data_IF_742504784231
#
_entry.id   IF_742504784231
#
_cell.length_a   1.000
_cell.length_b   1.000
_cell.length_c   1.000
_cell.angle_alpha   90.00
_cell.angle_beta   90.00
_cell.angle_gamma   90.00
#
_symmetry.space_group_name_H-M   'P 1'
#
loop_
_entity.id
_entity.type
_entity.pdbx_description
1 polymer ?
#
# COMPACT_ATOMS: atom_id res chain seq x y z
N UNK A 1 -9.90 3.36 4.87
CA UNK A 1 -10.47 2.19 5.36
C UNK A 1 -10.03 1.39 6.55
N UNK A 2 -10.26 0.89 7.78
CA UNK A 2 -9.92 0.20 8.63
C UNK A 2 -10.74 -1.21 8.87
N UNK A 3 -9.98 -1.97 7.71
CA UNK A 3 -10.29 -3.68 8.43
C UNK A 3 -10.38 -4.14 9.64
N UNK A 4 -11.50 -4.11 10.20
CA UNK A 4 -11.84 -5.01 11.90
C UNK A 4 -12.07 -6.29 11.64
N UNK A 5 -11.50 -7.19 12.71
CA UNK A 5 -11.04 -8.44 12.75
C UNK A 5 -11.82 -9.41 13.87
N UNK A 6 -12.98 -8.48 14.57
CA UNK A 6 -13.42 -8.85 16.02
C UNK A 6 -13.39 -10.29 16.56
N UNK A 7 -13.54 -10.80 16.00
CA UNK A 7 -13.66 -12.47 15.48
C UNK A 7 -12.23 -13.81 15.38
N UNK A 8 -11.16 -12.68 15.09
CA UNK A 8 -9.86 -13.68 14.59
C UNK A 8 -9.13 -14.41 15.60
N UNK A 9 -9.59 -13.77 16.91
CA UNK A 9 -9.20 -14.86 17.89
C UNK A 9 -9.58 -15.44 18.67
N UNK A 10 -11.00 -15.89 17.99
CA UNK A 10 -11.93 -16.73 18.66
C UNK A 10 -12.42 -18.00 17.51
N UNK A 11 -11.94 -19.24 18.41
CA UNK A 11 -12.39 -20.30 17.72
C UNK A 11 -13.54 -20.71 16.89
N UNK A 12 -14.06 -20.96 15.53
CA UNK A 12 -14.85 -21.14 15.20
C UNK A 12 -15.94 -22.04 15.51
N UNK A 13 -15.62 -22.92 16.44
CA UNK A 13 -16.58 -23.49 17.02
C UNK A 13 -17.24 -23.18 18.24
N UNK A 14 -17.03 -21.86 19.16
CA UNK A 14 -17.03 -21.48 19.83
C UNK A 14 -18.00 -20.25 19.33
N UNK A 15 -17.90 -19.58 18.38
CA UNK A 15 -18.55 -18.93 17.64
C UNK A 15 -19.90 -19.28 16.80
N UNK A 16 -20.01 -20.80 16.50
CA UNK A 16 -21.33 -21.65 16.31
C UNK A 16 -21.86 -21.99 17.08
N UNK A 17 -21.44 -22.51 18.45
CA UNK A 17 -21.56 -22.31 19.93
C UNK A 17 -22.76 -20.96 20.13
N UNK A 18 -22.41 -19.95 20.00
CA UNK A 18 -22.82 -18.63 20.37
C UNK A 18 -23.93 -18.11 19.92
N UNK A 19 -23.40 -18.19 18.62
CA UNK A 19 -24.92 -18.36 17.17
C UNK A 19 -25.98 -19.15 17.76
N UNK A 20 -25.88 -20.53 17.29
CA UNK A 20 -27.15 -21.57 18.02
C UNK A 20 -27.65 -21.16 19.25
N UNK A 21 -26.77 -20.68 20.44
CA UNK A 21 -27.36 -20.55 22.01
C UNK A 21 -28.01 -18.87 21.71
N UNK A 22 -27.94 -18.20 20.49
CA UNK A 22 -28.74 -16.88 20.24
C UNK A 22 -29.96 -17.21 19.74
N UNK A 23 -30.39 -18.21 19.51
CA UNK A 23 -31.39 -18.35 18.62
C UNK A 23 -31.28 -18.09 17.30
N UNK A 24 -30.13 -17.50 16.19
CA UNK A 24 -29.77 -17.26 15.16
C UNK A 24 -29.64 -18.37 14.14
N UNK A 25 -30.40 -18.54 12.98
CA UNK A 25 -30.31 -19.87 12.10
C UNK A 25 -29.09 -18.99 10.95
N UNK A 26 -28.14 -19.70 11.18
CA UNK A 26 -26.78 -19.33 10.26
C UNK A 26 -27.51 -19.92 9.07
N UNK A 27 -27.07 -19.04 7.88
CA UNK A 27 -26.62 -19.54 6.21
C UNK A 27 -25.85 -20.09 5.69
N UNK A 28 -25.95 -21.39 5.33
CA UNK A 28 -24.96 -22.27 4.84
C UNK A 28 -24.33 -21.25 3.35
N UNK A 29 -23.69 -21.04 3.22
CA UNK A 29 -23.42 -20.03 2.61
C UNK A 29 -22.48 -21.58 1.16
N UNK A 30 -23.50 -21.49 -0.16
CA UNK A 30 -23.08 -22.74 -1.15
C UNK A 30 -21.51 -22.84 -1.71
N UNK A 31 -20.87 -21.10 -1.54
CA UNK A 31 -19.33 -21.23 -1.51
C UNK A 31 -18.63 -21.81 -0.42
N UNK A 32 -18.86 -22.46 0.53
CA UNK A 32 -18.14 -23.14 1.66
C UNK A 32 -17.62 -24.91 1.27
N UNK A 33 -18.38 -25.26 0.05
CA UNK A 33 -18.56 -26.33 -0.24
C UNK A 33 -17.47 -26.41 -1.52
N UNK A 34 -17.78 -25.13 -2.21
CA UNK A 34 -17.47 -25.45 -3.72
C UNK A 34 -15.66 -25.50 -3.84
N UNK A 35 -15.25 -26.65 -4.21
CA UNK A 35 -13.78 -27.21 -4.40
C UNK A 35 -13.07 -26.39 -5.64
N UNK A 36 -14.27 -25.56 -6.44
CA UNK A 36 -13.03 -24.57 -7.65
C UNK A 36 -12.00 -23.85 -6.66
N UNK A 37 -12.69 -23.22 -5.52
CA UNK A 37 -12.08 -22.17 -4.62
C UNK A 37 -10.47 -22.94 -3.36
N UNK A 38 -9.87 -22.59 -3.75
CA UNK A 38 -8.25 -22.94 -2.80
C UNK A 38 -8.99 -22.95 -1.48
N UNK A 39 -9.67 -22.43 -1.21
CA UNK A 39 -9.41 -21.95 0.73
C UNK A 39 -10.30 -23.53 1.01
N UNK A 40 -11.31 -23.99 0.07
CA UNK A 40 -12.53 -24.89 0.43
C UNK A 40 -11.26 -26.53 0.41
N UNK A 41 -10.26 -26.57 -1.14
CA UNK A 41 -9.55 -27.40 -0.60
C UNK A 41 -8.07 -27.39 0.34
N UNK A 42 -8.13 -26.50 0.73
CA UNK A 42 -7.24 -26.35 1.29
C UNK A 42 -7.74 -26.66 2.98
N UNK A 43 -9.06 -26.68 3.45
CA UNK A 43 -9.46 -26.83 4.72
C UNK A 43 -10.16 -28.30 4.43
N UNK A 44 -10.29 -29.36 3.43
CA UNK A 44 -10.32 -30.39 2.97
C UNK A 44 -8.96 -31.64 3.63
N UNK A 45 -8.10 -31.13 2.82
CA UNK A 45 -6.16 -31.41 3.22
C UNK A 45 -6.24 -31.58 4.73
N UNK A 46 -6.96 -30.12 5.44
CA UNK A 46 -6.61 -30.06 6.71
C UNK A 46 -6.89 -31.01 7.82
N UNK A 47 -8.19 -31.27 7.40
CA UNK A 47 -8.95 -32.03 8.32
C UNK A 47 -8.49 -33.23 8.41
N UNK A 48 -7.52 -33.89 8.43
CA UNK A 48 -6.48 -35.38 9.05
C UNK A 48 -5.42 -34.75 9.76
N UNK A 49 -5.15 -33.56 9.22
CA UNK A 49 -3.99 -32.75 10.04
C UNK A 49 -3.69 -32.96 11.86
N UNK A 50 -2.59 -32.80 12.68
CA UNK A 50 -2.96 -32.91 14.35
C UNK A 50 -2.98 -31.39 14.02
N UNK A 51 -4.36 -30.77 14.78
CA UNK A 51 -4.59 -29.38 14.94
C UNK A 51 -3.59 -28.88 15.78
N UNK A 52 -3.12 -29.57 17.02
CA UNK A 52 -2.09 -28.51 18.07
C UNK A 52 -1.04 -28.37 17.39
N UNK A 53 -0.68 -29.44 16.21
CA UNK A 53 0.77 -29.12 15.60
C UNK A 53 0.94 -27.69 14.74
N UNK A 54 -0.13 -28.05 14.05
CA UNK A 54 -0.81 -26.83 13.11
C UNK A 54 -0.83 -25.20 13.87
N UNK A 55 -1.52 -25.18 14.51
CA UNK A 55 -1.73 -24.02 15.91
C UNK A 55 -0.25 -23.96 16.31
N UNK A 56 0.47 -24.69 16.77
CA UNK A 56 1.95 -24.28 17.56
C UNK A 56 2.94 -23.79 15.88
N UNK A 57 2.53 -24.09 14.85
CA UNK A 57 3.10 -23.63 13.42
C UNK A 57 2.94 -22.02 13.39
N UNK A 58 1.59 -21.59 13.74
CA UNK A 58 1.18 -20.33 12.93
C UNK A 58 1.04 -19.92 14.26
N UNK A 59 1.14 -20.11 15.28
CA UNK A 59 2.38 -19.05 16.54
C UNK A 59 3.38 -18.85 16.29
N UNK A 60 4.52 -19.93 15.91
CA UNK A 60 5.63 -19.90 15.38
C UNK A 60 6.04 -18.84 14.09
N UNK A 61 4.76 -19.05 13.53
CA UNK A 61 5.40 -18.09 12.11
C UNK A 61 4.66 -16.77 12.05
N UNK A 62 3.68 -16.14 13.44
CA UNK A 62 3.16 -14.94 13.56
C UNK A 62 4.43 -14.52 14.62
N UNK A 63 4.83 -15.08 15.01
CA UNK A 63 6.58 -14.54 16.08
C UNK A 63 7.81 -14.34 15.31
N UNK A 64 7.74 -15.01 14.28
CA UNK A 64 9.17 -14.54 13.30
C UNK A 64 8.36 -13.44 12.30
N UNK A 65 7.35 -13.59 11.91
CA UNK A 65 6.59 -12.16 11.36
C UNK A 65 7.10 -11.10 12.29
N UNK A 66 6.49 -10.71 13.42
CA UNK A 66 6.30 -9.75 14.21
C UNK A 66 7.83 -9.51 14.38
N UNK A 67 8.40 -10.48 14.23
CA UNK A 67 10.02 -9.83 15.27
C UNK A 67 10.58 -8.93 13.61
N UNK A 68 9.97 -9.76 12.59
CA UNK A 68 10.64 -9.14 11.48
C UNK A 68 10.33 -8.11 11.48
N UNK A 69 8.80 -7.62 11.26
CA UNK A 69 8.56 -6.50 11.47
C UNK A 69 8.75 -5.54 12.12
N UNK A 70 9.32 -6.09 13.45
CA UNK A 70 9.96 -4.85 14.42
C UNK A 70 11.17 -4.78 13.98
N UNK A 71 12.23 -5.40 13.59
CA UNK A 71 13.34 -4.66 13.15
C UNK A 71 13.16 -4.30 11.78
N UNK A 72 12.45 -4.27 10.70
CA UNK A 72 12.53 -3.36 9.86
C UNK A 72 11.58 -2.07 10.27
N UNK A 73 10.79 -1.93 11.06
CA UNK A 73 10.82 -0.59 11.42
C UNK A 73 11.87 0.04 12.42
N UNK A 74 12.35 -0.33 13.41
CA UNK A 74 13.59 -0.37 13.91
C UNK A 74 14.83 0.68 12.51
N UNK A 75 14.78 -0.44 11.39
CA UNK A 75 15.42 -0.12 10.07
C UNK A 75 15.41 1.04 9.79
N UNK A 76 13.62 1.56 9.27
CA UNK A 76 13.60 2.77 8.63
C UNK A 76 13.74 3.73 9.86
N UNK A 77 13.26 3.82 11.14
CA UNK A 77 13.74 4.61 11.90
C UNK A 77 15.02 5.27 12.29
N UNK A 78 15.54 4.42 12.44
CA UNK A 78 17.31 4.73 12.42
C UNK A 78 18.03 5.32 10.94
N UNK A 79 17.43 4.64 10.05
CA UNK A 79 18.00 5.05 9.11
C UNK A 79 17.95 6.49 8.64
N UNK A 80 16.43 6.95 9.02
CA UNK A 80 15.69 8.36 9.15
C UNK A 80 16.47 9.36 9.82
N UNK A 81 16.61 8.57 10.92
CA UNK A 81 17.02 9.76 11.55
C UNK A 81 18.78 9.99 11.83
N UNK A 82 19.38 8.98 11.06
CA UNK A 82 20.72 8.90 10.69
C UNK A 82 20.66 9.89 9.37
N UNK A 83 19.75 10.33 9.09
CA UNK A 83 19.84 11.13 7.31
C UNK A 83 20.19 9.69 6.28
N UNK A 84 20.59 8.65 6.53
CA UNK A 84 20.83 7.39 5.79
C UNK A 84 19.62 6.86 4.62
N UNK A 85 18.65 7.10 5.43
CA UNK A 85 16.98 7.09 4.49
C UNK A 85 16.74 8.12 4.28
N UNK A 86 15.96 8.98 3.05
CA UNK A 86 15.07 9.96 2.77
C UNK A 86 14.34 9.78 1.78
N UNK A 87 13.32 10.38 2.12
CA UNK A 87 11.71 9.78 1.50
C UNK A 87 11.16 11.18 1.08
N UNK A 88 11.29 11.38 -0.77
CA UNK A 88 10.93 13.08 -0.91
C UNK A 88 9.71 12.78 -1.22
N UNK A 89 8.89 14.23 -1.15
CA UNK A 89 7.55 14.55 -1.87
C UNK A 89 7.37 14.01 -3.36
N UNK A 90 7.98 13.78 -4.28
CA UNK A 90 8.36 13.58 -5.60
C UNK A 90 8.02 12.03 -5.61
N UNK A 91 7.59 11.33 -4.19
CA UNK A 91 7.65 9.56 -4.04
C UNK A 91 9.33 8.72 -4.57
N UNK A 92 10.36 9.68 -5.03
CA UNK A 92 11.50 9.09 -4.53
C UNK A 92 12.25 8.85 -3.35
N UNK A 93 12.52 7.03 -2.66
CA UNK A 93 12.94 6.97 -1.63
C UNK A 93 14.92 6.54 -2.26
N UNK A 94 15.72 7.16 -1.69
CA UNK A 94 16.84 6.95 -1.21
C UNK A 94 17.14 6.39 0.11
N UNK A 95 18.50 5.87 -0.46
CA UNK A 95 19.07 4.61 0.72
C UNK A 95 20.38 4.58 0.94
N UNK A 96 21.08 5.08 1.24
CA UNK A 96 22.82 5.00 1.66
C UNK A 96 22.73 3.50 1.42
N UNK A 97 23.79 3.15 0.40
CA UNK A 97 23.93 2.03 0.38
C UNK A 97 24.76 1.18 1.29
N UNK A 98 25.73 1.98 1.73
CA UNK A 98 26.48 1.18 2.94
C UNK A 98 25.44 1.09 4.15
N UNK A 99 24.41 1.52 4.54
CA UNK A 99 23.45 1.25 5.57
C UNK A 99 22.67 0.05 4.70
N UNK A 100 22.32 0.01 3.78
CA UNK A 100 21.55 -1.20 3.06
C UNK A 100 22.51 -2.63 3.26
N UNK A 101 23.80 -2.69 3.19
CA UNK A 101 25.20 -3.93 3.42
C UNK A 101 24.64 -4.33 4.68
N UNK A 102 24.41 -3.37 5.57
CA UNK A 102 24.35 -3.86 7.29
C UNK A 102 23.01 -4.84 7.31
N UNK A 103 22.38 -4.50 6.58
CA UNK A 103 21.01 -5.34 7.09
C UNK A 103 21.22 -7.08 7.21
N UNK A 104 20.59 -7.66 7.85
CA UNK A 104 20.82 -8.64 7.76
C UNK A 104 19.59 -9.78 6.67
N UNK A 105 19.94 -10.60 5.83
CA UNK A 105 19.52 -10.92 4.96
C UNK A 105 17.96 -10.91 4.52
N UNK A 106 17.47 -11.53 5.71
CA UNK A 106 15.95 -11.80 6.39
C UNK A 106 15.08 -10.21 6.19
N UNK A 107 16.31 -9.07 6.77
CA UNK A 107 15.50 -8.18 7.14
C UNK A 107 15.91 -7.27 5.98
N UNK A 108 16.96 -7.65 5.08
CA UNK A 108 17.33 -6.86 3.96
C UNK A 108 15.95 -7.32 2.72
N UNK A 109 16.32 -8.58 2.64
CA UNK A 109 15.19 -8.89 1.85
C UNK A 109 13.19 -8.41 2.13
N UNK A 110 12.89 -7.99 3.13
CA UNK A 110 12.03 -8.02 3.43
C UNK A 110 11.72 -6.43 3.54
N UNK A 111 12.39 -5.77 3.62
CA UNK A 111 13.04 -4.23 3.33
C UNK A 111 13.00 -3.76 1.78
N UNK A 112 13.46 -4.45 1.13
CA UNK A 112 13.69 -4.22 -0.76
C UNK A 112 11.82 -4.30 -0.71
N UNK A 113 11.45 -5.57 -0.49
CA UNK A 113 10.05 -6.12 -0.61
C UNK A 113 9.09 -5.10 -0.48
N UNK A 114 8.82 -4.09 0.90
CA UNK A 114 8.36 -3.30 1.40
C UNK A 114 8.60 -1.67 -0.08
N UNK A 115 10.19 -1.63 0.14
CA UNK A 115 10.04 -0.43 -0.59
C UNK A 115 9.72 -0.79 -1.79
N UNK A 116 10.01 -1.23 -2.43
CA UNK A 116 9.55 -1.89 -4.07
C UNK A 116 8.06 -1.21 -4.29
N UNK A 117 7.28 -2.52 -3.03
CA UNK A 117 5.75 -1.74 -3.01
C UNK A 117 4.79 -0.84 -2.89
N UNK A 118 5.96 0.21 -2.01
CA UNK A 118 5.97 1.65 -1.76
C UNK A 118 5.93 2.82 -2.62
N UNK A 119 7.25 2.48 -3.57
CA UNK A 119 7.92 3.78 -4.22
C UNK A 119 7.37 3.04 -5.62
N UNK A 120 6.62 1.64 -6.17
CA UNK A 120 5.70 1.52 -7.12
C UNK A 120 4.42 1.71 -7.45
N UNK A 121 3.45 1.90 -6.18
CA UNK A 121 2.32 2.45 -6.16
C UNK A 121 1.39 1.06 -5.94
N UNK A 122 2.08 -0.16 -6.12
CA UNK A 122 1.42 -1.40 -6.21
C UNK A 122 1.08 -2.39 -4.83
N UNK A 123 -0.04 -3.01 -5.03
CA UNK A 123 -0.29 -3.92 -4.06
C UNK A 123 0.15 -4.95 -3.42
N UNK A 124 1.39 -5.43 -4.23
CA UNK A 124 2.26 -6.57 -3.66
C UNK A 124 3.36 -6.54 -4.57
N UNK A 125 4.51 -6.84 -3.52
CA UNK A 125 5.67 -7.13 -4.05
C UNK A 125 6.04 -7.82 -5.17
N UNK A 126 7.40 -7.21 -6.26
CA UNK A 126 7.98 -8.34 -6.91
C UNK A 126 7.96 -9.83 -6.44
N UNK A 127 8.17 -10.80 -7.65
CA UNK A 127 8.13 -11.86 -6.64
C UNK A 127 9.65 -12.60 -6.22
N UNK A 128 9.47 -13.26 -5.15
CA UNK A 128 10.73 -13.51 -3.99
C UNK A 128 11.85 -13.59 -4.97
N UNK A 129 12.25 -14.28 -6.14
CA UNK A 129 13.48 -14.59 -6.93
C UNK A 129 14.49 -13.20 -7.29
N UNK A 130 13.08 -12.51 -7.77
CA UNK A 130 13.84 -11.21 -8.15
C UNK A 130 14.50 -10.29 -7.08
N UNK A 131 13.50 -10.44 -5.97
CA UNK A 131 14.06 -9.63 -4.66
C UNK A 131 15.15 -9.79 -4.29
N UNK A 132 15.53 -11.39 -4.56
CA UNK A 132 16.88 -11.99 -3.69
C UNK A 132 18.16 -11.60 -5.00
N UNK A 133 17.82 -11.34 -6.37
CA UNK A 133 18.66 -11.22 -7.04
C UNK A 133 19.12 -9.26 -7.23
N UNK A 134 17.71 -8.78 -7.19
CA UNK A 134 18.67 -7.44 -6.55
C UNK A 134 18.94 -6.89 -5.43
N UNK A 135 18.87 -7.88 -4.19
CA UNK A 135 19.56 -7.95 -2.96
C UNK A 135 21.60 -7.94 -3.28
N UNK A 136 21.32 -9.12 -3.63
CA UNK A 136 22.58 -9.27 -3.67
C UNK A 136 23.65 -8.75 -5.21
N UNK A 137 22.93 -8.21 -5.75
CA UNK A 137 23.39 -6.68 -6.85
C UNK A 137 23.80 -5.77 -6.10
N UNK A 138 22.59 -5.54 -5.35
CA UNK A 138 23.38 -4.18 -4.16
C UNK A 138 23.93 -4.13 -3.13
N UNK A 139 24.11 -5.61 -2.60
CA UNK A 139 25.36 -5.95 -1.58
C UNK A 139 26.67 -6.03 -2.79
N UNK A 140 27.01 -6.14 -3.55
CA UNK A 140 28.37 -6.98 -4.57
C UNK A 140 28.82 -5.52 -4.60
N UNK A 141 29.90 -5.75 -4.66
CA UNK A 141 31.17 -4.41 -4.74
C UNK A 141 30.97 -3.28 -6.03
N UNK A 142 30.04 -3.72 -6.92
CA UNK A 142 30.23 -3.35 -8.42
C UNK A 142 29.59 -1.53 -8.04
N UNK A 143 30.60 -1.17 -8.91
CA UNK A 143 30.22 0.34 -9.46
C UNK A 143 29.06 0.85 -9.40
N UNK A 144 27.62 0.31 -10.39
CA UNK A 144 26.69 0.94 -10.11
C UNK A 144 25.62 -0.40 -10.68
N UNK A 145 24.51 -0.30 -10.13
CA UNK A 145 23.09 -1.29 -10.21
C UNK A 145 22.18 -0.64 -10.60
N UNK A 146 21.98 -0.82 -12.32
CA UNK A 146 20.93 0.23 -12.96
C UNK A 146 19.77 -1.23 -13.32
N UNK A 147 18.26 -1.04 -12.49
CA UNK A 147 17.83 -1.98 -13.07
C UNK A 147 16.19 -1.67 -13.08
N UNK A 148 15.33 -2.29 -13.44
CA UNK A 148 13.81 -2.03 -13.30
C UNK A 148 13.32 -3.32 -12.66
N UNK A 149 12.18 -2.77 -11.60
CA UNK A 149 11.64 -4.09 -11.07
C UNK A 149 10.38 -4.08 -10.17
N UNK A 150 9.32 -4.44 -10.76
CA UNK A 150 7.67 -4.70 -10.44
C UNK A 150 6.99 -3.43 -10.85
N UNK A 151 7.77 -2.21 -11.65
CA UNK A 151 7.38 -1.02 -11.86
C UNK A 151 7.96 -0.26 -11.18
N UNK A 152 8.90 -0.66 -10.41
CA UNK A 152 10.00 0.30 -9.72
C UNK A 152 11.41 0.16 -10.76
N UNK A 153 12.15 1.89 -10.51
CA UNK A 153 13.33 1.71 -11.31
C UNK A 153 14.32 1.91 -10.02
N UNK A 154 15.65 1.36 -10.23
CA UNK A 154 16.61 1.33 -9.08
C UNK A 154 17.50 2.28 -10.09
N UNK A 155 18.65 2.96 -9.28
CA UNK A 155 19.89 2.98 -9.47
C UNK A 155 20.39 3.37 -8.67
N UNK A 156 21.53 2.47 -8.39
CA UNK A 156 22.76 2.42 -7.08
C UNK A 156 23.54 3.02 -7.75
N UNK A 157 24.50 4.38 -6.77
CA UNK A 157 25.85 4.09 -7.09
C UNK A 157 26.41 3.75 -6.20
N UNK A 158 28.12 3.41 -5.89
CA UNK A 158 28.75 3.20 -4.53
C UNK A 158 28.25 3.57 -3.00
N UNK A 159 27.24 4.90 -2.88
CA UNK A 159 27.24 5.39 -1.79
C UNK A 159 25.73 5.43 -1.78
N UNK A 160 24.92 5.62 -2.30
CA UNK A 160 23.39 6.03 -2.89
C UNK A 160 22.62 4.65 -3.76
N UNK A 161 21.29 3.98 -3.10
CA UNK A 161 20.68 3.53 -3.86
C UNK A 161 19.19 4.60 -4.01
N UNK A 162 19.07 4.74 -5.20
CA UNK A 162 18.01 5.65 -5.60
C UNK A 162 16.48 4.75 -6.14
N UNK A 163 15.78 4.39 -5.40
CA UNK A 163 14.35 3.96 -6.17
C UNK A 163 13.21 4.91 -6.36
N UNK A 164 12.82 4.46 -7.60
CA UNK A 164 11.35 5.25 -7.80
C UNK A 164 10.49 4.68 -9.06
N UNK A 165 9.48 5.59 -8.99
CA UNK A 165 8.33 4.65 -9.72
C UNK A 165 8.49 4.61 -11.43
N UNK A 166 8.87 3.30 -11.90
CA UNK A 166 8.97 3.33 -13.31
C UNK A 166 8.00 3.83 -14.11
N UNK A 167 8.09 4.90 -15.24
CA UNK A 167 6.53 5.50 -15.94
C UNK A 167 6.83 4.24 -16.93
N UNK A 168 7.39 3.13 -17.37
CA UNK A 168 6.66 2.32 -18.10
C UNK A 168 6.57 2.68 -19.76
N UNK A 169 6.45 1.62 -20.57
CA UNK A 169 6.41 1.88 -22.51
C UNK A 169 4.53 2.17 -22.18
N UNK A 170 3.59 1.98 -21.47
CA UNK A 170 2.67 2.26 -21.33
C UNK A 170 1.79 3.26 -21.16
N UNK A 171 3.06 3.77 -19.91
CA UNK A 171 2.54 4.99 -19.58
C UNK A 171 1.84 4.73 -18.34
N UNK A 172 1.57 5.96 -16.82
CA UNK A 172 0.79 5.02 -15.71
C UNK A 172 -1.08 5.61 -16.40
N UNK A 173 -1.74 5.01 -15.63
CA UNK A 173 -3.32 5.39 -16.27
C UNK A 173 -3.54 6.29 -15.60
N UNK A 174 -4.79 7.55 -16.36
CA UNK A 174 -5.49 8.33 -16.53
C UNK A 174 -6.39 8.39 -15.15
N UNK A 175 -7.00 8.88 -14.58
CA UNK A 175 -8.06 8.80 -13.77
C UNK A 175 -8.75 9.90 -13.76
N UNK A 176 -10.13 9.90 -14.46
CA UNK A 176 -11.23 10.94 -14.15
C UNK A 176 -11.40 11.43 -12.91
N UNK A 177 -11.56 12.80 -13.10
CA UNK A 177 -11.46 13.87 -12.41
C UNK A 177 -13.38 13.89 -12.15
N UNK A 178 -13.74 13.28 -10.69
CA UNK A 178 -15.41 12.60 -10.49
C UNK A 178 -15.69 14.13 -9.28
N UNK A 179 -16.72 14.41 -8.90
CA UNK A 179 -17.10 14.95 -7.78
C UNK A 179 -16.71 14.41 -6.30
N UNK A 180 -15.53 14.32 -6.18
CA UNK A 180 -14.72 14.24 -5.45
C UNK A 180 -13.51 15.00 -4.73
N UNK A 181 -13.32 15.27 -3.34
CA UNK A 181 -12.22 16.27 -2.65
C UNK A 181 -11.01 15.73 -2.96
N UNK A 182 -10.79 14.77 -3.27
CA UNK A 182 -9.28 13.92 -3.60
C UNK A 182 -9.25 12.61 -3.95
N UNK A 183 -8.15 12.60 -4.97
CA UNK A 183 -8.08 11.00 -5.55
C UNK A 183 -6.83 10.47 -5.09
N UNK A 184 -6.69 9.54 -5.26
CA UNK A 184 -4.98 8.79 -5.14
C UNK A 184 -5.16 7.90 -6.49
N UNK A 185 -3.41 8.75 -6.43
CA UNK A 185 -3.02 8.46 -8.35
C UNK A 185 -2.12 7.36 -7.87
N UNK A 186 -2.17 6.68 -8.61
CA UNK A 186 -1.38 5.55 -9.23
C UNK A 186 -0.62 4.89 -8.17
N UNK A 187 -1.68 4.86 -6.66
CA UNK A 187 -1.37 4.58 -5.25
C UNK A 187 -0.57 5.22 -4.19
N UNK A 188 0.70 6.13 -5.36
CA UNK A 188 1.57 7.25 -4.29
C UNK A 188 0.91 8.30 -4.58
N UNK A 189 -0.09 9.01 -4.86
CA UNK A 189 0.06 10.52 -4.60
C UNK A 189 -1.61 10.86 -4.06
N UNK A 190 -1.55 11.71 -3.06
CA UNK A 190 -3.14 11.84 -2.42
C UNK A 190 -3.39 13.36 -3.32
N UNK A 191 -3.87 13.24 -4.22
CA UNK A 191 -4.30 15.03 -5.11
C UNK A 191 -5.61 15.24 -4.26
N UNK A 192 -5.28 16.47 -3.84
CA UNK A 192 -6.88 17.38 -3.84
C UNK A 192 -7.37 18.03 -5.01
N UNK A 193 -8.73 17.66 -5.56
CA UNK A 193 -9.28 18.00 -6.55
C UNK A 193 -9.60 19.41 -6.57
N UNK A 194 -9.17 20.29 -7.22
CA UNK A 194 -9.76 21.49 -6.87
C UNK A 194 -11.10 22.00 -7.32
N UNK A 195 -11.76 22.86 -7.33
CA UNK A 195 -13.12 22.99 -7.58
C UNK A 195 -13.56 24.02 -8.38
N UNK A 196 -14.21 23.96 -9.66
CA UNK A 196 -14.25 25.10 -10.30
C UNK A 196 -15.36 24.52 -11.72
N UNK A 197 -15.63 25.28 -12.52
CA UNK A 197 -16.01 25.34 -13.81
C UNK A 197 -15.13 24.43 -14.36
N UNK A 198 -15.05 23.83 -16.04
CA UNK A 198 -14.41 23.59 -16.68
C UNK A 198 -13.60 21.61 -16.30
N UNK A 199 -14.09 21.13 -15.15
CA UNK A 199 -13.59 20.13 -14.66
C UNK A 199 -14.54 18.54 -15.39
N UNK A 200 -15.39 18.58 -16.02
CA UNK A 200 -16.16 17.74 -16.58
C UNK A 200 -15.19 16.80 -17.14
N UNK A 201 -14.55 16.77 -17.96
CA UNK A 201 -13.42 16.21 -18.74
C UNK A 201 -11.87 16.23 -17.83
N UNK A 202 -12.01 16.84 -16.90
CA UNK A 202 -10.97 16.97 -16.17
C UNK A 202 -10.27 15.26 -15.73
N UNK A 203 -8.88 15.28 -16.16
CA UNK A 203 -8.11 13.69 -15.77
C UNK A 203 -6.84 13.88 -14.83
N UNK A 204 -6.78 13.27 -13.82
CA UNK A 204 -5.18 13.00 -13.20
C UNK A 204 -4.57 12.24 -14.53
N UNK A 205 -3.30 12.72 -14.50
CA UNK A 205 -3.03 11.99 -15.51
C UNK A 205 -0.90 11.94 -14.87
N UNK A 206 -0.03 11.12 -15.57
CA UNK A 206 1.17 11.23 -15.30
C UNK A 206 1.77 12.38 -16.19
N UNK A 207 2.76 13.08 -15.78
CA UNK A 207 3.01 14.39 -16.30
C UNK A 207 4.26 13.65 -17.84
N UNK A 208 4.34 12.67 -18.23
CA UNK A 208 5.10 12.01 -18.81
C UNK A 208 4.08 11.42 -19.71
N UNK A 209 3.07 11.67 -19.67
CA UNK A 209 2.45 11.26 -20.83
C UNK A 209 2.12 12.99 -21.71
N UNK A 210 2.96 14.04 -21.39
CA UNK A 210 2.94 14.64 -22.41
C UNK A 210 4.39 14.79 -23.11
N UNK A 211 4.77 13.79 -23.16
CA UNK A 211 6.32 13.34 -23.93
C UNK A 211 7.68 14.27 -23.01
N UNK A 212 7.61 15.07 -21.85
CA UNK A 212 8.22 15.78 -21.40
C UNK A 212 8.84 14.95 -19.75
N UNK A 213 9.41 16.03 -19.30
CA UNK A 213 10.35 15.71 -18.00
C UNK A 213 11.21 14.66 -17.85
N UNK A 214 12.47 14.56 -16.57
CA UNK A 214 13.19 14.20 -16.04
C UNK A 214 12.46 12.58 -15.75
N UNK A 215 13.39 10.99 -15.58
CA UNK A 215 12.37 10.16 -14.83
C UNK A 215 11.83 10.55 -13.90
N UNK A 216 11.88 11.15 -12.66
CA UNK A 216 11.29 11.59 -11.88
C UNK A 216 9.78 12.46 -12.02
N UNK A 217 10.08 13.61 -12.37
CA UNK A 217 9.50 14.58 -13.25
C UNK A 217 8.00 13.38 -14.33
N UNK A 218 8.42 12.86 -14.95
CA UNK A 218 7.27 11.69 -15.73
C UNK A 218 6.30 11.15 -14.89
N UNK A 219 6.18 10.51 -13.50
CA UNK A 219 5.48 9.99 -12.86
C UNK A 219 4.51 11.34 -11.82
N UNK A 220 5.10 12.20 -11.75
CA UNK A 220 4.33 12.83 -10.58
C UNK A 220 3.03 13.42 -12.08
N UNK A 221 1.56 13.62 -10.66
CA UNK A 221 0.55 13.76 -11.12
C UNK A 221 0.56 15.17 -12.02
N UNK A 222 -0.55 15.42 -12.63
CA UNK A 222 -0.62 16.41 -13.25
C UNK A 222 -2.43 16.28 -13.57
N UNK A 223 -3.01 18.03 -13.50
CA UNK A 223 -4.37 17.44 -13.96
C UNK A 223 -4.18 18.12 -15.31
N UNK A 224 -5.22 17.46 -16.24
CA UNK A 224 -4.97 18.06 -17.41
C UNK A 224 -6.68 17.51 -18.27
N UNK A 225 -7.41 18.58 -18.96
CA UNK A 225 -7.97 18.85 -19.52
C UNK A 225 -8.16 18.36 -21.60
N UNK A 226 -9.27 18.60 -22.00
CA UNK A 226 -9.51 18.80 -23.34
C UNK A 226 -8.77 19.35 -24.01
N UNK A 227 -7.93 20.69 -23.75
CA UNK A 227 -7.21 21.49 -24.21
C UNK A 227 -5.53 21.57 -23.56
N UNK A 228 -5.42 21.03 -22.86
CA UNK A 228 -3.87 20.13 -22.15
C UNK A 228 -3.80 20.58 -21.14
N UNK A 229 -2.63 20.92 -20.11
CA UNK A 229 -2.54 21.00 -18.71
C UNK A 229 -3.37 22.06 -18.28
N UNK A 230 -3.94 22.08 -17.19
CA UNK A 230 -5.09 22.74 -16.04
C UNK A 230 -4.33 23.27 -14.73
N UNK A 231 -3.45 22.15 -14.38
CA UNK A 231 -2.69 22.76 -12.91
C UNK A 231 -1.87 21.34 -12.92
N UNK A 232 -0.52 21.98 -12.33
CA UNK A 232 0.88 21.33 -12.20
C UNK A 232 1.11 20.97 -10.28
N UNK A 233 1.81 20.32 -10.24
CA UNK A 233 2.24 20.72 -8.29
C UNK A 233 3.36 20.93 -8.66
N UNK A 234 3.60 21.62 -7.49
CA UNK A 234 4.90 23.19 -6.94
C UNK A 234 5.93 22.02 -7.83
N UNK A 235 6.35 20.86 -7.64
CA UNK A 235 7.97 20.88 -8.24
C UNK A 235 7.78 20.59 -9.69
N UNK A 236 6.90 20.95 -10.28
CA UNK A 236 6.99 20.91 -12.02
C UNK A 236 6.39 22.83 -11.90
N UNK A 237 6.47 23.52 -10.72
CA UNK A 237 5.60 25.00 -11.60
C UNK A 237 7.07 25.69 -12.52
N UNK A 238 8.18 25.79 -12.13
CA UNK A 238 9.35 26.31 -12.95
C UNK A 238 9.23 25.72 -14.45
N UNK A 239 8.50 24.59 -14.79
CA UNK A 239 8.76 23.85 -16.07
C UNK A 239 7.33 24.07 -16.70
N UNK A 240 6.40 25.25 -15.92
CA UNK A 240 5.13 24.96 -16.46
C UNK A 240 4.83 26.71 -16.93
N UNK A 241 3.87 27.04 -18.00
CA UNK A 241 3.16 27.93 -18.15
C UNK A 241 2.49 28.75 -16.85
N UNK A 242 3.10 30.67 -16.58
CA UNK A 242 2.58 30.71 -15.22
C UNK A 242 1.21 30.74 -15.17
N UNK A 243 0.43 30.83 -15.89
CA UNK A 243 -1.00 31.16 -16.26
C UNK A 243 -1.86 29.23 -15.39
N UNK A 244 -0.99 28.39 -15.20
CA UNK A 244 -1.50 27.15 -14.86
C UNK A 244 -1.74 27.38 -13.52
N UNK A 245 -2.85 26.54 -13.20
CA UNK A 245 -2.91 25.97 -11.61
C UNK A 245 -1.79 25.38 -10.87
N UNK A 246 -2.21 25.85 -9.60
CA UNK A 246 -1.25 24.82 -8.58
C UNK A 246 -2.64 23.48 -8.09
N UNK A 247 -1.77 22.30 -7.99
CA UNK A 247 -2.05 21.20 -8.05
C UNK A 247 -1.62 20.46 -6.88
N UNK A 248 -2.08 20.66 -5.72
CA UNK A 248 -2.08 20.05 -4.38
C UNK A 248 -1.80 19.00 -4.15
N UNK A 249 -0.36 18.16 -3.81
CA UNK A 249 -0.03 16.35 -4.43
C UNK A 249 0.63 16.54 -2.77
N UNK A 250 0.04 15.51 -1.90
CA UNK A 250 0.93 14.70 -1.05
C UNK A 250 1.54 13.19 -1.63
N UNK A 251 2.78 12.99 -0.99
CA UNK A 251 3.55 11.82 -1.22
C UNK A 251 2.91 10.64 -0.34
N UNK A 252 2.17 9.53 -0.67
CA UNK A 252 2.33 8.47 0.43
C UNK A 252 3.14 7.47 0.23
N UNK A 253 4.44 7.45 0.28
CA UNK A 253 5.50 7.47 0.06
C UNK A 253 5.77 6.37 1.57
N UNK A 254 5.75 7.72 2.50
CA UNK A 254 6.35 6.92 4.24
C UNK A 254 5.19 6.33 4.09
N UNK A 255 3.54 6.74 4.33
CA UNK A 255 2.47 5.94 4.74
C UNK A 255 2.43 4.16 4.27
N UNK A 256 2.99 4.42 2.76
CA UNK A 256 2.94 3.21 2.47
C UNK A 256 4.28 1.84 3.09
N UNK A 257 5.38 3.05 2.87
CA UNK A 257 6.98 2.67 3.52
C UNK A 257 6.42 1.66 5.08
N UNK A 258 5.59 2.31 5.71
CA UNK A 258 5.48 2.64 7.26
C UNK A 258 4.00 1.71 7.50
N UNK A 259 3.13 1.25 6.74
CA UNK A 259 1.77 0.45 6.87
C UNK A 259 2.36 -0.62 7.31
N UNK A 260 1.68 -1.41 8.49
CA UNK A 260 1.29 -2.31 8.99
C UNK A 260 2.66 -2.75 9.79
N UNK A 261 3.09 -1.82 9.49
CA UNK A 261 4.55 -2.03 11.17
C UNK A 261 4.14 -1.22 12.30
N UNK A 262 4.43 -2.30 13.42
CA UNK A 262 4.12 -1.89 14.69
C UNK A 262 5.17 -0.51 14.99
N UNK A 263 4.07 0.72 14.99
CA UNK A 263 4.36 1.77 15.61
C UNK A 263 5.23 1.77 16.63
N UNK A 264 6.16 2.39 17.19
CA UNK A 264 6.25 2.84 18.36
C UNK A 264 5.66 2.85 19.65
N UNK A 265 5.74 2.11 20.29
CA UNK A 265 5.08 1.86 21.75
C UNK A 265 3.96 3.27 22.22
N UNK A 266 3.08 3.02 21.30
CA UNK A 266 2.29 4.23 22.14
C UNK A 266 1.73 3.98 23.13
N UNK A 267 1.94 4.75 23.99
CA UNK A 267 1.13 4.60 25.62
C UNK A 267 0.13 4.10 25.17
N UNK A 268 -0.72 3.25 25.31
CA UNK A 268 -1.98 2.53 25.49
C UNK A 268 -3.06 3.66 25.74
N UNK A 269 -3.83 4.20 24.77
CA UNK A 269 -4.75 5.20 25.09
C UNK A 269 -6.02 4.17 25.75
N UNK A 270 -6.05 5.03 26.87
CA UNK A 270 -7.04 4.63 27.99
C UNK A 270 -8.34 4.19 27.14
N UNK A 271 -9.12 3.22 26.72
CA UNK A 271 -10.07 2.96 26.43
C UNK A 271 -11.11 3.44 27.12
N UNK A 272 -11.87 4.21 27.03
CA UNK A 272 -12.81 5.16 27.48
C UNK A 272 -13.91 4.51 27.40
N UNK A 273 -14.73 3.65 28.40
CA UNK A 273 -15.77 3.24 28.42
C UNK A 273 -16.67 3.48 27.76
N UNK A 274 -17.16 3.85 26.66
CA UNK A 274 -18.10 4.80 25.82
C UNK A 274 -19.55 3.22 26.26
N UNK A 275 -20.29 3.56 27.33
CA UNK A 275 -21.45 2.87 27.63
C UNK A 275 -22.43 2.66 25.83
N UNK A 276 -22.38 1.38 25.64
CA UNK A 276 -23.21 0.98 24.31
C UNK A 276 -24.50 1.96 24.35
N UNK A 277 -25.06 3.03 23.97
CA UNK A 277 -26.07 3.01 23.73
C UNK A 277 -26.60 2.58 22.21
N UNK A 278 -27.65 2.02 22.12
CA UNK A 278 -27.97 0.89 21.20
C UNK A 278 -27.87 1.86 19.84
N UNK A 279 -27.02 0.35 18.59
CA UNK A 279 -27.84 0.04 17.65
C UNK A 279 -28.66 -0.47 17.07
N UNK A 280 -30.00 0.15 16.97
CA UNK A 280 -30.94 -0.32 16.60
C UNK A 280 -30.96 -0.50 15.37
N UNK A 281 -31.01 -2.12 14.74
CA UNK A 281 -30.67 -2.70 13.56
C UNK A 281 -32.47 -2.57 12.88
N UNK A 282 -32.25 -1.53 11.82
CA UNK A 282 -33.80 -1.68 10.55
C UNK A 282 -33.01 -3.10 10.42
N UNK A 283 -34.22 -4.12 9.86
CA UNK A 283 -34.06 -5.09 8.98
C UNK A 283 -34.07 -4.68 7.62
N UNK A 284 -33.30 -5.77 6.82
CA UNK A 284 -32.58 -5.07 5.45
C UNK A 284 -33.62 -5.67 4.72
N UNK A 285 -34.01 -4.72 3.72
CA UNK A 285 -34.86 -5.42 2.36
C UNK A 285 -33.74 -5.50 1.59
N UNK A 286 -34.29 -6.12 0.68
CA UNK A 286 -33.55 -6.90 -0.76
C UNK A 286 -32.19 -6.37 -1.81
N UNK A 287 -30.56 -6.54 -1.11
CA UNK A 287 -30.04 -6.04 -1.98
C UNK A 287 -30.33 -6.81 -3.91
N UNK A 288 -30.54 -5.79 -4.72
CA UNK A 288 -30.16 -6.22 -5.86
C UNK A 288 -28.60 -5.92 -6.30
N UNK A 289 -28.14 -7.08 -7.08
CA UNK A 289 -26.77 -6.84 -7.59
C UNK A 289 -26.61 -5.76 -9.04
N UNK A 290 -25.59 -4.77 -8.34
CA UNK A 290 -24.63 -3.80 -9.37
C UNK A 290 -23.21 -3.75 -8.60
N UNK A 291 -22.37 -3.63 -9.11
CA UNK A 291 -21.01 -3.72 -8.43
C UNK A 291 -20.85 -2.34 -8.87
N UNK A 292 -20.33 -1.17 -7.71
CA UNK A 292 -19.50 -0.41 -7.85
C UNK A 292 -18.78 0.19 -6.60
N UNK A 293 -17.67 0.56 -7.22
CA UNK A 293 -16.68 1.66 -6.50
C UNK A 293 -16.40 1.91 -4.88
N UNK A 294 -15.13 2.04 -4.41
CA UNK A 294 -15.07 2.31 -2.77
C UNK A 294 -14.91 3.32 -3.06
N UNK A 295 -15.76 4.14 -1.94
CA UNK A 295 -16.58 5.32 -1.47
C UNK A 295 -15.95 5.22 -0.04
N UNK A 296 -15.21 6.90 0.45
CA UNK A 296 -15.04 6.77 1.37
C UNK A 296 -15.78 7.86 2.52
N UNK A 297 -16.54 7.42 3.24
CA UNK A 297 -17.39 8.25 3.79
C UNK A 297 -16.20 9.61 4.61
N UNK A 298 -16.80 10.58 4.77
CA UNK A 298 -16.34 11.79 5.08
C UNK A 298 -16.65 11.70 6.52
N UNK A 299 -15.98 12.18 7.73
CA UNK A 299 -16.42 12.30 8.84
C UNK A 299 -15.70 13.57 9.45
N UNK A 300 -16.24 14.42 10.00
CA UNK A 300 -16.44 15.62 10.97
C UNK A 300 -15.30 15.89 11.35
#
# INVERSE_FOLDING_TARGET
MVLLRPFLGMPGQRLKALVAASGIAAVDDPTNHDLRYERTRLRIKLADLDRAALRHDIARYRRERDALEAAQATVIRESEASGALRLGDDGVLRLGRGAFRQLQGAVAFAFLSRVLRAVSGGDYAPGADSVLRLQEALISPSARVAMTLGGAMIDADPDTITFLREYGRSGIAAVPVGIVDAIIFDGRFRVQVPTGPGLSEARLQAFGATGRGSRVERTLPVLAGGAGLLAVPAALAAKAPAALGQLHVSSLLRWRLLRDLPLAPTPALPLRDHAASGFAAKAPEHVGKAGDTTYLPSSV
#
